data_IF_553895247962
#
_entry.id   IF_553895247962
#
_cell.length_a   1.000
_cell.length_b   1.000
_cell.length_c   1.000
_cell.angle_alpha   90.00
_cell.angle_beta   90.00
_cell.angle_gamma   90.00
#
_symmetry.space_group_name_H-M   'P 1'
#
loop_
_entity.id
_entity.type
_entity.pdbx_description
1 polymer ?
#
# COMPACT_ATOMS: atom_id res chain seq x y z
N UNK A 1 -49.60 56.65 6.00
CA UNK A 1 -50.50 55.62 6.13
C UNK A 1 -49.53 55.00 7.29
N UNK A 2 -49.92 54.50 8.32
CA UNK A 2 -49.19 53.94 9.23
C UNK A 2 -49.63 52.69 9.19
N UNK A 3 -48.48 51.27 9.21
CA UNK A 3 -48.77 50.17 9.65
C UNK A 3 -47.09 49.25 9.31
N UNK A 4 -46.36 49.52 10.57
CA UNK A 4 -45.93 48.26 11.49
C UNK A 4 -45.94 47.01 11.31
N UNK A 5 -45.00 46.07 11.25
CA UNK A 5 -44.07 45.84 12.34
C UNK A 5 -43.27 44.68 11.73
N UNK A 6 -42.00 44.15 12.09
CA UNK A 6 -41.60 44.25 13.60
C UNK A 6 -40.03 43.86 13.78
N UNK A 7 -38.85 44.26 14.76
CA UNK A 7 -38.55 43.76 15.21
C UNK A 7 -37.43 42.60 14.69
N UNK A 8 -36.29 42.28 15.37
CA UNK A 8 -35.11 43.23 16.22
C UNK A 8 -34.05 42.31 15.72
N UNK A 9 -32.65 43.19 15.56
CA UNK A 9 -31.78 43.24 16.17
C UNK A 9 -31.57 42.17 17.02
N UNK A 10 -29.97 41.13 16.67
CA UNK A 10 -28.83 41.24 18.05
C UNK A 10 -27.66 40.86 17.24
N UNK A 11 -26.76 41.99 17.47
CA UNK A 11 -25.63 42.31 17.96
C UNK A 11 -24.27 41.78 17.04
N UNK A 12 -23.37 42.03 16.74
CA UNK A 12 -21.90 41.95 17.02
C UNK A 12 -21.67 40.98 17.67
N UNK A 13 -20.60 39.45 17.01
CA UNK A 13 -19.56 39.16 17.73
C UNK A 13 -18.11 38.83 16.68
N UNK A 14 -17.30 40.25 16.85
CA UNK A 14 -16.02 39.53 15.86
C UNK A 14 -15.17 38.44 16.56
N UNK A 15 -15.09 37.27 16.06
CA UNK A 15 -14.81 36.32 15.96
C UNK A 15 -13.42 36.14 14.89
N UNK A 16 -12.04 36.36 15.02
CA UNK A 16 -11.22 36.36 14.62
C UNK A 16 -10.93 34.60 14.29
N UNK A 17 -11.05 34.42 12.78
CA UNK A 17 -10.95 32.67 12.53
C UNK A 17 -9.67 32.34 12.84
N UNK A 18 -8.83 31.60 13.62
CA UNK A 18 -7.92 30.79 13.83
C UNK A 18 -7.46 29.75 12.27
N UNK A 19 -6.02 30.97 12.01
CA UNK A 19 -5.70 29.78 10.95
C UNK A 19 -5.00 28.54 11.36
N UNK A 20 -5.77 27.65 11.09
CA UNK A 20 -4.82 26.44 11.34
C UNK A 20 -3.66 26.14 10.37
N UNK A 21 -2.80 25.76 11.01
CA UNK A 21 -1.36 26.05 10.94
C UNK A 21 -1.36 24.21 10.20
N UNK A 22 -1.95 23.86 9.15
CA UNK A 22 -2.04 22.72 8.90
C UNK A 22 -0.33 22.57 8.18
N UNK A 23 1.00 22.68 9.16
CA UNK A 23 2.15 21.87 9.33
C UNK A 23 1.50 20.57 10.00
N UNK A 24 1.44 19.48 9.11
CA UNK A 24 1.08 18.37 9.23
C UNK A 24 2.78 17.93 9.10
N UNK A 25 3.59 17.63 9.92
CA UNK A 25 4.75 16.54 9.08
C UNK A 25 3.74 15.37 8.89
N UNK A 26 3.46 15.24 7.64
CA UNK A 26 3.09 14.21 6.88
C UNK A 26 3.84 12.97 6.95
N UNK A 27 4.07 12.24 8.26
CA UNK A 27 4.61 11.00 8.22
C UNK A 27 3.52 9.92 7.59
N UNK A 28 3.89 9.24 6.52
CA UNK A 28 2.73 8.93 5.83
C UNK A 28 1.83 7.82 6.73
N UNK A 29 0.60 7.56 6.63
CA UNK A 29 -0.27 6.76 7.47
C UNK A 29 0.72 5.34 7.91
N UNK A 30 0.97 4.94 8.62
CA UNK A 30 1.83 3.58 8.60
C UNK A 30 0.70 2.48 8.79
N UNK A 31 0.93 1.64 7.73
CA UNK A 31 -0.24 0.34 7.35
C UNK A 31 -0.30 -0.30 8.48
N UNK A 32 -1.68 -0.39 9.11
CA UNK A 32 -1.76 -1.08 10.15
C UNK A 32 -2.44 -2.75 9.66
N UNK A 33 -1.87 -3.67 10.99
CA UNK A 33 -2.60 -4.73 10.55
C UNK A 33 -3.64 -4.65 9.56
N UNK A 34 -4.56 -4.30 10.52
CA UNK A 34 -5.87 -4.79 10.15
C UNK A 34 -6.28 -4.42 8.50
N UNK A 35 -5.35 -3.50 7.75
CA UNK A 35 -5.48 -3.35 6.52
C UNK A 35 -4.89 -4.36 5.78
N UNK A 36 -3.59 -5.38 6.26
CA UNK A 36 -3.25 -6.50 5.53
C UNK A 36 -4.16 -7.54 6.37
N UNK A 37 -4.90 -7.99 7.19
CA UNK A 37 -5.98 -9.01 7.53
C UNK A 37 -7.98 -8.58 6.51
N UNK A 38 -7.87 -7.39 6.15
CA UNK A 38 -8.81 -7.48 5.25
C UNK A 38 -8.35 -6.27 4.01
N UNK A 39 -7.56 -6.80 3.34
CA UNK A 39 -6.84 -6.17 2.20
C UNK A 39 -7.33 -5.72 1.10
N UNK A 40 -9.13 -5.03 1.27
CA UNK A 40 -9.57 -4.19 0.58
C UNK A 40 -9.12 -3.16 0.00
N UNK A 41 -8.72 -2.05 1.35
CA UNK A 41 -7.82 -1.08 1.32
C UNK A 41 -6.64 -1.43 0.09
N UNK A 42 -5.44 -2.11 0.42
CA UNK A 42 -4.30 -2.31 0.14
C UNK A 42 -4.29 -2.74 -1.79
N UNK A 43 -5.64 -3.37 -1.96
CA UNK A 43 -5.96 -4.01 -3.83
C UNK A 43 -6.18 -2.45 -4.07
N UNK A 44 -6.94 -1.60 -3.41
CA UNK A 44 -7.46 -0.36 -3.98
C UNK A 44 -6.09 0.48 -4.75
N UNK A 45 -5.57 0.46 -3.05
CA UNK A 45 -4.01 1.21 -3.32
C UNK A 45 -3.57 0.62 -4.43
N UNK A 46 -3.09 -0.59 -3.82
CA UNK A 46 -2.37 -0.88 -5.43
C UNK A 46 -2.75 -0.94 -7.19
N UNK A 47 -4.18 -1.15 -7.01
CA UNK A 47 -4.65 -1.26 -8.16
C UNK A 47 -4.61 0.58 -8.81
N UNK A 48 -4.96 1.68 -7.74
CA UNK A 48 -4.78 3.34 -8.32
C UNK A 48 -3.51 3.46 -8.73
N UNK A 49 -2.42 2.84 -7.70
CA UNK A 49 -0.82 3.26 -7.90
C UNK A 49 -0.82 2.44 -9.71
N UNK A 50 -0.86 1.37 -9.88
CA UNK A 50 -0.85 1.03 -11.00
C UNK A 50 -1.15 1.83 -12.10
N UNK A 51 -2.72 2.14 -12.04
CA UNK A 51 -3.25 3.31 -13.00
C UNK A 51 -2.55 3.97 -13.19
N UNK A 52 -2.68 4.84 -12.01
CA UNK A 52 -1.65 6.30 -11.91
C UNK A 52 -0.40 6.28 -12.90
N UNK A 53 0.43 5.21 -12.77
CA UNK A 53 1.93 5.49 -12.94
C UNK A 53 2.21 4.51 -13.95
N UNK A 54 1.92 3.37 -14.23
CA UNK A 54 1.86 2.53 -14.92
C UNK A 54 1.60 2.32 -16.02
N UNK A 55 0.23 2.67 -15.82
CA UNK A 55 -1.05 2.33 -17.34
C UNK A 55 -0.48 3.58 -18.37
N UNK A 56 -0.32 4.26 -17.61
CA UNK A 56 0.12 5.84 -18.16
C UNK A 56 1.85 6.21 -18.33
N UNK A 57 2.69 5.39 -18.04
CA UNK A 57 3.94 5.68 -18.52
C UNK A 57 4.23 6.01 -19.29
N UNK A 58 4.06 5.41 -20.62
CA UNK A 58 4.27 5.87 -22.28
C UNK A 58 3.68 7.27 -22.61
N UNK A 59 2.68 7.59 -22.01
CA UNK A 59 2.17 8.73 -22.30
C UNK A 59 2.62 10.18 -21.25
N UNK A 60 3.34 9.65 -19.88
CA UNK A 60 3.59 10.69 -19.60
C UNK A 60 5.23 11.06 -19.81
N UNK A 61 5.64 9.83 -20.39
CA UNK A 61 6.90 9.79 -21.15
C UNK A 61 7.10 10.69 -22.07
N UNK A 62 6.49 10.34 -23.24
CA UNK A 62 6.32 11.37 -24.52
C UNK A 62 5.87 12.63 -24.18
N UNK A 63 4.93 12.73 -23.03
CA UNK A 63 4.94 14.34 -22.30
C UNK A 63 6.19 15.20 -22.47
N UNK A 64 6.78 14.39 -21.27
CA UNK A 64 8.06 14.99 -20.80
C UNK A 64 9.27 15.76 -21.86
N UNK A 65 8.95 14.28 -22.64
CA UNK A 65 10.06 14.42 -23.97
C UNK A 65 9.88 15.19 -24.80
N UNK A 66 8.11 15.84 -24.92
CA UNK A 66 7.97 16.62 -25.81
C UNK A 66 7.85 17.97 -25.74
N UNK A 67 7.80 18.11 -24.25
CA UNK A 67 7.75 19.41 -23.73
C UNK A 67 9.20 20.16 -22.97
N UNK A 68 10.17 19.14 -23.44
CA UNK A 68 11.24 19.56 -23.16
C UNK A 68 11.83 21.09 -23.19
N UNK A 69 12.01 21.68 -22.05
CA UNK A 69 12.14 23.34 -22.59
C UNK A 69 13.30 23.60 -23.14
N UNK A 70 13.57 23.99 -24.17
CA UNK A 70 13.98 24.08 -25.29
C UNK A 70 15.42 24.92 -24.90
N UNK A 71 15.38 25.58 -23.54
CA UNK A 71 16.35 26.15 -22.91
C UNK A 71 17.56 25.38 -22.28
N UNK A 72 16.73 24.41 -21.60
CA UNK A 72 17.72 22.95 -21.31
C UNK A 72 18.22 21.89 -22.16
N UNK A 73 19.34 22.08 -22.22
CA UNK A 73 20.36 21.14 -23.27
C UNK A 73 20.42 19.97 -22.21
N UNK A 74 19.09 19.32 -21.71
CA UNK A 74 18.98 18.12 -20.82
C UNK A 74 18.84 16.70 -22.59
N UNK A 75 19.87 15.69 -22.21
CA UNK A 75 19.82 14.56 -22.99
C UNK A 75 18.60 13.67 -22.71
N UNK A 76 17.96 12.96 -23.51
CA UNK A 76 16.82 12.40 -23.12
C UNK A 76 17.08 11.33 -22.15
N UNK A 77 18.01 10.77 -21.82
CA UNK A 77 18.72 10.08 -20.72
C UNK A 77 18.43 10.87 -19.48
N UNK A 78 18.90 11.90 -19.19
CA UNK A 78 18.57 12.73 -18.25
C UNK A 78 17.13 13.04 -17.71
N UNK A 79 16.56 13.42 -18.56
CA UNK A 79 15.31 13.43 -18.42
C UNK A 79 14.19 11.92 -18.06
N UNK A 80 15.08 11.03 -18.56
CA UNK A 80 14.03 9.96 -18.20
C UNK A 80 14.72 9.24 -16.83
N UNK A 81 15.92 9.57 -16.73
CA UNK A 81 16.33 9.05 -15.52
C UNK A 81 15.82 10.21 -14.33
N UNK A 82 15.89 11.10 -14.34
CA UNK A 82 14.81 11.71 -13.21
C UNK A 82 13.39 11.68 -13.13
N UNK A 83 12.89 11.02 -14.37
CA UNK A 83 11.44 10.41 -14.40
C UNK A 83 11.20 9.10 -13.07
N UNK A 84 12.32 8.61 -13.71
CA UNK A 84 13.14 7.14 -12.54
C UNK A 84 12.70 7.21 -11.24
N UNK A 85 13.77 8.03 -11.13
CA UNK A 85 14.49 8.31 -9.88
C UNK A 85 13.28 8.71 -8.74
N UNK A 86 12.70 10.03 -9.59
CA UNK A 86 11.89 10.59 -8.90
C UNK A 86 10.74 10.10 -8.79
N UNK A 87 10.47 9.95 -9.91
CA UNK A 87 8.37 9.02 -9.83
C UNK A 87 8.24 7.69 -9.77
N UNK A 88 9.03 7.13 -10.52
CA UNK A 88 8.81 5.89 -10.85
C UNK A 88 9.04 4.87 -9.73
N UNK A 89 10.30 4.78 -9.57
CA UNK A 89 10.70 3.83 -8.31
C UNK A 89 10.36 4.10 -7.03
N UNK A 90 10.08 5.65 -6.26
CA UNK A 90 8.94 5.86 -5.83
C UNK A 90 7.83 4.80 -5.68
N UNK A 91 7.20 5.07 -6.27
CA UNK A 91 5.95 4.48 -6.39
C UNK A 91 5.94 2.93 -6.25
N UNK A 92 7.18 2.20 -6.97
CA UNK A 92 7.21 0.72 -6.94
C UNK A 92 7.47 0.01 -5.62
N UNK A 93 7.62 1.04 -4.52
CA UNK A 93 8.95 1.12 -3.66
C UNK A 93 7.93 1.41 -2.82
N UNK A 94 6.73 1.93 -2.73
CA UNK A 94 5.54 2.69 -1.88
C UNK A 94 4.80 0.74 -2.00
N UNK A 95 4.36 0.63 -3.07
CA UNK A 95 3.77 -0.78 -3.48
C UNK A 95 4.41 -2.01 -3.09
N UNK A 96 5.62 -2.10 -2.97
CA UNK A 96 6.41 -2.78 -2.46
C UNK A 96 6.46 -3.26 -0.95
N UNK A 97 6.63 -2.15 -0.31
CA UNK A 97 6.68 -2.02 0.97
C UNK A 97 5.10 -2.23 1.69
N UNK A 98 4.12 -2.25 1.07
CA UNK A 98 2.95 -2.32 1.46
C UNK A 98 2.48 -3.98 1.32
N UNK A 99 3.18 -4.31 0.31
CA UNK A 99 2.96 -6.12 0.08
C UNK A 99 4.33 -6.65 0.98
N UNK A 100 5.00 -6.19 1.22
CA UNK A 100 6.05 -7.02 2.27
C UNK A 100 5.68 -6.78 3.83
N UNK A 101 5.02 -5.52 3.96
CA UNK A 101 4.51 -5.09 5.28
C UNK A 101 3.35 -6.26 5.46
N UNK A 102 2.30 -6.58 4.94
CA UNK A 102 1.28 -7.71 4.75
C UNK A 102 1.70 -9.34 4.89
N UNK A 103 3.05 -9.21 3.94
CA UNK A 103 3.75 -10.85 4.40
C UNK A 103 4.10 -10.98 5.53
N UNK A 104 5.06 -10.20 6.35
CA UNK A 104 4.96 -10.31 7.83
C UNK A 104 3.80 -10.12 8.68
N UNK A 105 3.05 -9.35 8.55
CA UNK A 105 2.00 -9.39 9.06
C UNK A 105 1.14 -11.16 9.06
N UNK A 106 1.32 -11.42 7.65
CA UNK A 106 1.10 -13.01 7.22
C UNK A 106 1.73 -13.92 7.93
N UNK A 107 3.15 -13.88 7.92
CA UNK A 107 4.08 -14.84 9.02
C UNK A 107 3.56 -14.55 10.29
N UNK A 108 3.18 -13.25 10.87
CA UNK A 108 2.40 -13.15 12.36
C UNK A 108 1.75 -13.92 12.51
N UNK A 109 0.51 -13.81 11.52
CA UNK A 109 -0.46 -14.50 12.00
C UNK A 109 -0.85 -15.87 12.01
N UNK A 110 0.18 -16.53 11.24
CA UNK A 110 0.46 -18.01 11.20
C UNK A 110 1.45 -18.19 12.62
N UNK A 111 2.18 -17.85 13.24
CA UNK A 111 3.28 -17.80 14.49
C UNK A 111 1.60 -17.68 15.64
N UNK A 112 1.06 -16.95 15.40
CA UNK A 112 -0.10 -16.57 16.35
C UNK A 112 -0.99 -17.60 16.50
N UNK A 113 -1.22 -18.66 15.56
CA UNK A 113 -2.31 -19.67 15.52
C UNK A 113 -1.50 -20.81 16.11
N UNK A 114 -0.23 -21.13 14.98
CA UNK A 114 0.46 -22.15 15.75
C UNK A 114 0.59 -22.00 17.13
N UNK A 115 0.72 -20.94 17.87
CA UNK A 115 1.16 -20.69 19.51
C UNK A 115 -0.42 -21.32 19.95
N UNK A 116 -1.29 -20.41 19.52
CA UNK A 116 -2.94 -20.85 20.18
C UNK A 116 -3.02 -22.24 20.26
N UNK A 117 -2.71 -22.76 19.11
CA UNK A 117 -3.01 -24.36 18.88
C UNK A 117 -2.25 -24.79 19.95
N UNK A 118 -0.87 -25.48 19.93
CA UNK A 118 -0.12 -25.59 20.74
C UNK A 118 -0.69 -25.59 22.67
N UNK A 119 -0.68 -24.30 22.53
CA UNK A 119 -1.36 -24.07 24.30
C UNK A 119 -3.15 -24.64 23.96
N UNK A 120 -4.00 -25.09 23.63
CA UNK A 120 -5.01 -25.37 23.01
C UNK A 120 -4.86 -27.09 23.05
N UNK A 121 -3.86 -27.71 22.40
CA UNK A 121 -3.74 -29.12 22.38
C UNK A 121 -3.07 -29.95 24.25
N UNK A 122 -2.55 -28.55 24.89
CA UNK A 122 -2.22 -28.70 26.24
C UNK A 122 -3.22 -28.64 27.13
N UNK A 123 -3.89 -28.02 26.65
CA UNK A 123 -5.63 -28.01 27.88
C UNK A 123 -6.23 -29.40 27.55
N UNK A 124 -6.25 -29.64 26.21
CA UNK A 124 -6.95 -30.57 25.99
C UNK A 124 -7.00 -32.26 26.82
N UNK A 125 -5.27 -32.20 26.81
CA UNK A 125 -4.45 -33.31 27.31
C UNK A 125 -4.89 -33.56 28.75
N UNK A 126 -5.94 -32.49 29.57
CA UNK A 126 -5.84 -32.24 30.83
C UNK A 126 -7.45 -32.42 30.64
N UNK A 127 -8.14 -31.95 30.08
CA UNK A 127 -9.90 -31.95 30.27
C UNK A 127 -10.15 -33.89 30.00
N UNK A 128 -11.48 -34.26 30.82
CA UNK A 128 -11.79 -35.80 30.65
C UNK A 128 -12.86 -35.66 29.53
N UNK A 129 -12.44 -36.10 28.17
CA UNK A 129 -13.46 -36.25 27.20
C UNK A 129 -15.00 -36.43 27.65
N UNK A 130 -15.36 -36.82 28.96
CA UNK A 130 -17.05 -37.17 29.30
C UNK A 130 -17.52 -36.22 29.75
N UNK A 131 -16.73 -34.80 29.90
CA UNK A 131 -17.22 -33.87 30.22
C UNK A 131 -17.89 -32.82 29.01
N UNK A 132 -17.27 -33.37 27.80
CA UNK A 132 -17.94 -32.37 26.38
C UNK A 132 -17.17 -33.31 25.40
N UNK A 133 -17.75 -34.21 24.67
CA UNK A 133 -17.69 -35.35 23.80
C UNK A 133 -17.64 -34.28 22.54
N UNK A 134 -17.50 -32.98 22.28
CA UNK A 134 -17.94 -32.28 21.33
C UNK A 134 -16.64 -31.23 21.41
N UNK A 135 -16.06 -31.49 22.44
CA UNK A 135 -14.84 -30.14 22.49
C UNK A 135 -13.39 -30.27 21.24
N UNK A 136 -13.39 -31.38 20.93
CA UNK A 136 -12.55 -31.51 19.77
C UNK A 136 -12.82 -31.43 18.92
N UNK A 137 -14.09 -31.88 18.69
CA UNK A 137 -14.43 -31.40 16.96
C UNK A 137 -14.40 -29.75 16.48
N UNK A 138 -15.17 -29.32 17.92
CA UNK A 138 -15.01 -27.55 18.24
C UNK A 138 -13.80 -27.07 17.53
N UNK A 139 -12.80 -27.63 18.46
CA UNK A 139 -11.44 -26.55 18.19
C UNK A 139 -10.97 -26.83 17.14
N UNK A 140 -10.64 -28.19 16.24
CA UNK A 140 -10.19 -28.67 14.88
C UNK A 140 -11.35 -27.66 14.11
N UNK A 141 -12.44 -27.40 13.83
CA UNK A 141 -13.22 -26.42 13.37
C UNK A 141 -12.66 -25.16 13.18
N UNK A 142 -12.67 -24.63 14.70
CA UNK A 142 -12.12 -23.37 15.02
C UNK A 142 -10.24 -23.12 14.22
N UNK A 143 -9.54 -24.05 14.47
CA UNK A 143 -8.24 -23.97 14.10
C UNK A 143 -8.04 -24.17 12.72
N UNK A 144 -9.14 -25.10 11.88
CA UNK A 144 -9.09 -24.66 10.12
C UNK A 144 -9.57 -23.49 9.66
N UNK A 145 -10.28 -23.09 10.51
CA UNK A 145 -10.90 -21.72 10.24
C UNK A 145 -10.13 -20.51 10.39
N UNK A 146 -9.01 -20.72 11.10
CA UNK A 146 -7.98 -19.72 11.20
C UNK A 146 -6.49 -19.94 10.24
N UNK A 147 -6.68 -21.06 9.92
CA UNK A 147 -5.43 -21.15 8.93
C UNK A 147 -5.88 -21.22 7.61
N UNK A 148 -7.64 -21.50 7.65
CA UNK A 148 -8.32 -20.77 6.14
C UNK A 148 -7.81 -19.29 5.73
N UNK A 149 -7.67 -18.72 6.72
CA UNK A 149 -7.97 -16.66 6.91
C UNK A 149 -6.30 -16.75 6.11
N UNK A 150 -5.73 -17.12 7.15
CA UNK A 150 -4.11 -17.31 7.20
C UNK A 150 -3.56 -18.08 5.61
N UNK A 151 -4.28 -18.72 5.13
CA UNK A 151 -3.71 -19.10 3.65
C UNK A 151 -4.30 -18.23 2.74
N UNK A 152 -5.44 -17.59 2.71
CA UNK A 152 -6.18 -16.74 1.74
C UNK A 152 -5.29 -15.62 1.56
N UNK A 153 -4.94 -15.12 2.92
CA UNK A 153 -3.63 -13.66 3.21
C UNK A 153 -2.73 -13.95 2.21
N UNK A 154 -1.90 -15.54 2.58
CA UNK A 154 -0.26 -15.51 2.19
C UNK A 154 -0.78 -16.07 0.33
N UNK A 155 -1.54 -16.54 -0.03
CA UNK A 155 -1.84 -16.65 -0.82
C UNK A 155 -2.10 -15.19 -1.99
N UNK A 156 -2.63 -14.12 -1.40
CA UNK A 156 -2.92 -13.12 -1.92
C UNK A 156 -2.21 -12.48 -1.81
N UNK A 157 -1.03 -12.37 -0.87
CA UNK A 157 0.11 -11.45 -0.51
C UNK A 157 1.58 -12.21 -1.92
N UNK A 158 1.43 -13.99 -2.20
CA UNK A 158 2.37 -14.24 -3.36
C UNK A 158 2.24 -13.87 -4.63
N UNK A 159 0.39 -13.69 -4.52
CA UNK A 159 0.07 -13.32 -6.09
C UNK A 159 0.39 -11.49 -6.18
N UNK A 160 0.07 -11.11 -5.43
CA UNK A 160 0.38 -9.58 -5.22
C UNK A 160 2.36 -9.10 -5.83
N UNK A 161 3.25 -9.95 -5.24
CA UNK A 161 4.13 -10.35 -5.26
C UNK A 161 5.07 -10.01 -7.39
N UNK A 162 4.13 -11.37 -7.42
CA UNK A 162 3.80 -12.01 -8.89
C UNK A 162 3.45 -10.68 -9.99
N UNK A 163 2.37 -10.12 -9.72
CA UNK A 163 2.06 -9.01 -10.36
C UNK A 163 2.62 -8.55 -10.34
N UNK A 164 3.18 -7.50 -9.37
CA UNK A 164 4.20 -6.34 -9.08
C UNK A 164 5.78 -6.96 -9.69
N UNK A 165 5.86 -7.81 -10.15
CA UNK A 165 7.57 -8.13 -11.02
C UNK A 165 6.86 -8.15 -12.10
N UNK A 166 5.72 -8.62 -12.98
CA UNK A 166 4.79 -8.42 -14.29
C UNK A 166 5.07 -7.12 -14.64
N UNK A 167 4.25 -6.06 -13.64
CA UNK A 167 3.95 -4.49 -13.93
C UNK A 167 5.55 -3.39 -14.21
N UNK A 168 6.33 -4.29 -13.31
CA UNK A 168 7.64 -3.70 -13.50
C UNK A 168 7.95 -3.99 -14.56
N UNK A 169 8.38 -5.17 -14.82
CA UNK A 169 9.27 -5.79 -16.58
C UNK A 169 8.30 -5.24 -17.68
N UNK A 170 6.70 -5.34 -17.25
CA UNK A 170 5.94 -4.30 -18.42
C UNK A 170 6.34 -2.43 -18.91
N UNK A 171 6.55 -2.18 -17.93
CA UNK A 171 7.22 -0.92 -17.64
C UNK A 171 8.40 -0.27 -17.79
N UNK A 172 9.51 -1.43 -16.94
CA UNK A 172 11.09 -1.23 -17.81
C UNK A 172 11.18 -1.71 -19.27
N UNK A 173 9.97 -2.72 -20.17
CA UNK A 173 10.43 -2.35 -21.53
C UNK A 173 9.99 -1.03 -22.05
N UNK A 174 8.96 -0.64 -22.03
CA UNK A 174 8.44 0.63 -22.07
C UNK A 174 9.35 1.82 -21.55
N UNK A 175 9.85 1.67 -20.61
CA UNK A 175 10.83 2.73 -20.60
C UNK A 175 11.92 2.80 -21.79
N UNK A 176 12.93 1.53 -21.49
CA UNK A 176 13.84 1.10 -22.28
C UNK A 176 13.33 1.63 -24.23
N UNK A 177 12.70 1.53 -24.82
CA UNK A 177 11.92 1.52 -25.88
C UNK A 177 12.12 2.88 -25.73
N UNK A 178 11.27 3.51 -24.93
CA UNK A 178 11.11 5.14 -25.31
C UNK A 178 12.09 6.03 -24.64
N UNK A 179 13.35 5.61 -23.75
CA UNK A 179 14.36 6.16 -23.43
C UNK A 179 15.43 5.87 -24.34
N UNK A 180 15.88 5.15 -24.89
CA UNK A 180 16.96 4.16 -25.73
C UNK A 180 17.93 3.63 -24.61
N UNK A 181 17.91 2.94 -23.46
CA UNK A 181 18.37 3.03 -22.23
C UNK A 181 18.94 1.43 -22.45
N UNK A 182 20.36 1.51 -22.51
CA UNK A 182 20.70 0.24 -22.23
C UNK A 182 21.04 -0.46 -20.79
N UNK A 183 20.24 0.09 -19.84
CA UNK A 183 20.70 -0.78 -18.62
C UNK A 183 20.18 -1.21 -18.20
N UNK A 184 20.22 -2.54 -16.67
CA UNK A 184 19.37 -3.13 -16.36
C UNK A 184 18.89 -1.93 -15.02
N UNK A 185 17.31 -1.76 -15.49
CA UNK A 185 16.71 -0.84 -14.86
C UNK A 185 16.32 -1.90 -13.08
N UNK A 186 16.15 -3.03 -13.72
CA UNK A 186 15.43 -4.11 -12.14
C UNK A 186 16.75 -3.75 -11.59
N UNK A 187 18.00 -4.35 -11.67
CA UNK A 187 19.38 -3.64 -10.64
C UNK A 187 19.45 -2.47 -10.46
N UNK A 188 19.06 -1.75 -11.05
CA UNK A 188 18.88 -0.23 -10.77
C UNK A 188 18.19 0.21 -9.72
N UNK A 189 16.62 -0.46 -10.14
CA UNK A 189 15.78 0.22 -8.93
C UNK A 189 16.02 -1.09 -7.38
N UNK A 190 16.68 -2.12 -7.52
CA UNK A 190 16.52 -2.38 -6.35
C UNK A 190 18.48 -2.12 -5.40
N UNK A 191 19.12 -1.40 -6.19
CA UNK A 191 20.25 -0.92 -6.04
C UNK A 191 19.36 0.68 -5.54
N UNK A 192 18.73 1.22 -5.85
CA UNK A 192 18.21 2.74 -5.31
C UNK A 192 17.62 1.81 -4.09
N UNK A 193 16.24 1.11 -4.05
CA UNK A 193 15.74 0.91 -3.03
C UNK A 193 17.00 0.82 -1.65
N UNK A 194 18.07 -0.42 -1.76
CA UNK A 194 18.55 -0.41 -0.83
C UNK A 194 19.34 0.72 -0.25
N UNK A 195 20.04 1.75 -1.10
CA UNK A 195 19.97 3.45 -0.34
C UNK A 195 19.61 3.93 0.21
N UNK A 196 18.03 3.92 -0.27
CA UNK A 196 16.91 4.59 0.59
C UNK A 196 16.08 3.66 1.50
N UNK A 197 16.84 2.67 2.18
CA UNK A 197 15.86 1.84 3.34
C UNK A 197 16.39 2.64 4.35
N UNK A 198 15.50 3.82 4.64
CA UNK A 198 15.41 4.59 5.82
C UNK A 198 14.09 4.71 6.28
#
# INVERSE_FOLDING_TARGET
>A
MILWSSDSNDNNNKNSMPEENHNQNLNPPALSREACLSPKGIRSFLQLSRLSTDDIIKAHLNNILDHRDRSLHKSNGEVCNDFLYRYLFNNWNSRLRSIEYCEVESKNLKSEIDKETAINEQKEAVTDPRINPYAEIDRKDETELKYLKYNQLNNWVNNEKEIEAIVQGRSIEIIKDTCKINSDLQQDFETWRSLNKT
#
